data_IF_577341539115
#
_entry.id   IF_577341539115
#
_cell.length_a   1.000
_cell.length_b   1.000
_cell.length_c   1.000
_cell.angle_alpha   90.00
_cell.angle_beta   90.00
_cell.angle_gamma   90.00
#
_symmetry.space_group_name_H-M   'P 1'
#
loop_
_entity.id
_entity.type
_entity.pdbx_description
1 polymer ?
#
# COMPACT_ATOMS: atom_id res chain seq x y z
N UNK A 1 13.23 21.23 -1.94
CA UNK A 1 12.46 20.74 -2.50
C UNK A 1 11.10 21.30 -2.45
N UNK A 2 10.60 20.94 -3.98
CA UNK A 2 8.84 21.69 -4.01
C UNK A 2 7.74 20.31 -4.30
N UNK A 3 7.09 20.70 -2.99
CA UNK A 3 5.89 19.53 -2.83
C UNK A 3 5.09 19.56 -4.45
N UNK A 4 5.00 18.82 -5.15
CA UNK A 4 3.88 18.52 -6.33
C UNK A 4 2.88 18.21 -6.26
N UNK A 5 2.36 16.86 -5.33
CA UNK A 5 1.27 16.74 -4.89
C UNK A 5 1.21 15.82 -3.81
N UNK A 6 0.16 15.47 -3.15
CA UNK A 6 0.49 14.09 -2.06
C UNK A 6 -1.26 13.52 -2.15
N UNK A 7 -1.63 12.59 -2.01
CA UNK A 7 -2.31 11.83 -1.76
C UNK A 7 -2.88 10.95 0.31
N UNK A 8 -3.63 11.63 1.14
CA UNK A 8 -3.74 11.55 2.53
C UNK A 8 -4.13 10.19 2.61
N UNK A 9 -4.77 9.58 1.38
CA UNK A 9 -4.82 8.15 1.87
C UNK A 9 -4.44 6.86 1.42
N UNK A 10 -2.88 7.03 0.88
CA UNK A 10 -2.39 6.19 0.75
C UNK A 10 -0.54 6.43 1.61
N UNK A 11 -0.88 7.81 2.03
CA UNK A 11 0.39 8.62 2.97
C UNK A 11 1.39 8.92 2.09
N UNK A 12 1.54 9.15 0.26
CA UNK A 12 2.33 9.18 -0.10
C UNK A 12 2.15 10.93 -0.69
N UNK A 13 3.30 11.31 -0.76
CA UNK A 13 3.89 12.70 -1.34
C UNK A 13 4.51 12.53 -2.46
N UNK A 14 4.61 13.47 -3.23
CA UNK A 14 5.82 13.69 -4.73
C UNK A 14 6.24 15.10 -4.45
N UNK A 15 7.66 14.82 -4.39
CA UNK A 15 8.65 16.11 -3.72
C UNK A 15 9.54 16.41 -5.34
N UNK A 16 9.42 17.11 -5.66
CA UNK A 16 10.67 17.60 -6.87
C UNK A 16 11.72 18.49 -6.05
N UNK A 17 12.93 18.09 -6.93
CA UNK A 17 13.88 18.88 -6.31
C UNK A 17 14.71 19.18 -7.94
N UNK A 18 15.47 20.51 -7.75
CA UNK A 18 16.06 20.83 -8.68
C UNK A 18 17.65 20.90 -8.64
N UNK A 19 18.51 20.54 -9.40
CA UNK A 19 19.63 20.11 -9.13
C UNK A 19 20.15 19.89 -10.69
N UNK A 20 21.65 20.11 -11.17
CA UNK A 20 22.46 20.17 -11.96
C UNK A 20 22.87 18.63 -12.46
N UNK A 21 23.12 17.85 -11.15
CA UNK A 21 23.83 16.99 -10.93
C UNK A 21 22.18 15.95 -10.96
N UNK A 22 23.46 14.78 -11.82
CA UNK A 22 22.81 13.40 -12.54
C UNK A 22 22.93 12.53 -10.90
N UNK A 23 21.53 12.84 -10.60
CA UNK A 23 21.45 11.57 -9.58
C UNK A 23 21.12 10.46 -9.25
N UNK A 24 21.57 9.60 -8.71
CA UNK A 24 21.09 8.11 -8.86
C UNK A 24 20.26 7.91 -8.78
N UNK A 25 19.07 7.03 -9.38
CA UNK A 25 17.61 6.49 -9.09
C UNK A 25 17.46 4.81 -8.73
N UNK A 26 16.47 4.31 -8.00
CA UNK A 26 16.24 4.01 -7.69
C UNK A 26 15.12 3.00 -8.71
N UNK A 27 14.82 2.22 -9.38
CA UNK A 27 14.25 1.30 -10.38
C UNK A 27 12.99 0.74 -9.43
N UNK A 28 11.72 0.76 -9.88
CA UNK A 28 10.91 0.25 -9.76
C UNK A 28 10.16 -1.28 -10.15
N UNK A 29 10.44 -1.93 -8.85
CA UNK A 29 10.55 -3.97 -8.55
C UNK A 29 8.89 -3.56 -9.02
N UNK A 30 7.86 -5.18 -9.44
CA UNK A 30 6.92 -5.11 -9.58
C UNK A 30 6.17 -5.81 -7.65
N UNK A 31 5.55 -5.40 -6.90
CA UNK A 31 5.45 -5.42 -5.63
C UNK A 31 4.53 -6.52 -5.54
N UNK A 32 3.46 -6.89 -6.98
CA UNK A 32 2.65 -8.10 -6.82
C UNK A 32 2.72 -9.64 -6.93
N UNK A 33 4.69 -9.27 -7.89
CA UNK A 33 5.47 -11.06 -8.34
C UNK A 33 5.77 -11.28 -6.55
N UNK A 34 6.11 -10.35 -6.10
CA UNK A 34 6.96 -10.31 -5.19
C UNK A 34 6.35 -11.10 -3.72
N UNK A 35 7.08 -12.43 -3.40
CA UNK A 35 6.81 -13.74 -2.44
C UNK A 35 6.40 -13.36 -1.02
N UNK A 36 5.86 -13.87 0.08
CA UNK A 36 6.34 -13.83 1.11
C UNK A 36 7.48 -15.05 1.33
N UNK A 37 8.24 -14.63 2.51
CA UNK A 37 9.98 -15.12 2.43
C UNK A 37 11.06 -14.32 2.08
N UNK A 38 10.86 -13.81 0.95
CA UNK A 38 12.03 -13.22 0.18
C UNK A 38 12.53 -11.74 0.77
N UNK A 39 13.73 -11.82 1.12
CA UNK A 39 14.61 -10.51 1.42
C UNK A 39 14.38 -9.66 0.88
N UNK A 40 14.05 -8.81 1.80
CA UNK A 40 13.83 -7.00 2.00
C UNK A 40 14.80 -6.28 2.91
N UNK A 41 15.31 -5.06 2.12
CA UNK A 41 16.13 -4.17 3.26
C UNK A 41 15.07 -2.97 2.97
N UNK A 42 15.15 -2.49 4.50
CA UNK A 42 14.86 -1.15 4.45
C UNK A 42 15.33 -0.39 4.69
N UNK A 43 15.67 0.86 4.05
CA UNK A 43 16.66 1.71 4.10
C UNK A 43 15.62 3.45 4.14
N UNK A 44 16.62 4.11 5.46
CA UNK A 44 15.70 5.29 6.04
C UNK A 44 16.92 6.15 6.45
N UNK A 45 16.90 7.24 7.12
CA UNK A 45 17.78 8.04 7.67
C UNK A 45 16.92 8.15 9.26
N UNK A 46 16.83 7.16 10.18
CA UNK A 46 16.13 7.62 11.31
C UNK A 46 17.07 8.34 12.44
N UNK A 47 16.68 9.15 12.74
CA UNK A 47 16.89 10.36 14.36
C UNK A 47 18.27 11.21 13.44
N UNK A 48 17.77 11.48 12.16
CA UNK A 48 19.04 12.06 11.91
C UNK A 48 20.59 11.89 11.81
N UNK A 49 21.03 10.56 11.94
CA UNK A 49 21.78 10.05 11.94
C UNK A 49 22.65 9.20 10.69
N UNK A 50 22.95 9.62 9.86
CA UNK A 50 23.19 9.07 8.19
C UNK A 50 22.23 7.81 8.30
N UNK A 51 22.53 7.54 6.55
CA UNK A 51 21.80 6.60 6.15
C UNK A 51 21.96 4.79 6.58
N UNK A 52 20.64 4.55 7.15
CA UNK A 52 20.28 3.31 8.02
C UNK A 52 19.68 2.28 7.39
N UNK A 53 20.32 0.84 7.20
CA UNK A 53 19.66 -0.19 6.49
C UNK A 53 19.56 -1.33 7.43
N UNK A 54 18.02 -1.90 7.34
CA UNK A 54 17.80 -2.79 8.36
C UNK A 54 17.44 -4.19 7.12
N UNK A 55 17.72 -5.33 7.45
CA UNK A 55 17.25 -6.79 6.95
C UNK A 55 16.04 -7.65 7.37
N UNK A 56 14.86 -7.96 6.78
CA UNK A 56 14.32 -8.62 6.61
C UNK A 56 13.62 -9.48 5.43
N UNK A 57 12.45 -9.89 5.89
CA UNK A 57 11.44 -10.45 4.80
C UNK A 57 10.76 -10.05 4.47
N UNK A 58 9.65 -10.45 3.60
CA UNK A 58 8.38 -10.10 3.63
C UNK A 58 7.08 -11.03 4.01
N UNK A 59 6.87 -10.39 5.84
CA UNK A 59 6.55 -11.81 5.78
C UNK A 59 4.77 -11.68 6.24
N UNK A 60 4.04 -10.51 5.29
CA UNK A 60 2.80 -10.97 4.96
C UNK A 60 2.81 -9.75 3.74
N UNK A 61 1.65 -9.84 2.97
CA UNK A 61 1.56 -8.92 1.65
C UNK A 61 -0.49 -8.38 2.11
N UNK A 62 -0.95 -7.69 1.20
CA UNK A 62 -2.41 -6.89 1.16
C UNK A 62 -3.15 -7.08 3.05
N UNK A 63 -1.75 -6.74 4.07
CA UNK A 63 -2.51 -6.08 4.99
C UNK A 63 -3.13 -4.73 5.01
N UNK A 64 -4.50 -4.55 5.55
CA UNK A 64 -5.40 -3.52 5.80
C UNK A 64 -4.78 -3.62 7.56
N UNK A 65 -4.67 -2.44 7.82
CA UNK A 65 -4.72 -2.39 9.85
C UNK A 65 -5.55 -1.65 10.09
N UNK A 66 -6.16 -0.93 9.60
CA UNK A 66 -7.98 -0.46 9.97
C UNK A 66 -9.00 -1.34 9.36
N UNK A 67 -9.35 -1.98 10.66
CA UNK A 67 -11.05 -2.38 9.91
C UNK A 67 -12.27 -1.53 10.19
N UNK A 68 -11.95 -0.37 10.74
CA UNK A 68 -12.95 0.49 10.62
C UNK A 68 -13.03 2.17 9.60
N UNK A 69 -11.52 2.13 9.47
CA UNK A 69 -11.72 3.05 8.30
C UNK A 69 -12.12 2.60 6.94
N UNK A 70 -12.98 3.12 6.18
CA UNK A 70 -13.08 2.64 4.42
C UNK A 70 -11.84 2.95 3.70
N UNK A 71 -10.63 3.36 4.20
CA UNK A 71 -9.68 2.99 3.33
C UNK A 71 -8.88 1.86 3.31
N UNK A 72 -9.34 1.19 2.05
CA UNK A 72 -8.71 0.34 1.60
C UNK A 72 -7.50 0.06 1.40
N UNK A 73 -6.78 -0.04 2.43
CA UNK A 73 -5.11 0.32 2.48
C UNK A 73 -4.51 -1.43 2.28
N UNK A 74 -3.55 -1.57 1.36
CA UNK A 74 -2.85 -3.07 1.24
C UNK A 74 -1.24 -2.53 1.70
N UNK A 75 -1.04 -3.39 2.62
CA UNK A 75 0.52 -2.55 3.16
C UNK A 75 1.19 -4.09 2.73
N UNK A 76 2.63 -3.85 2.28
CA UNK A 76 3.59 -5.39 3.14
C UNK A 76 4.22 -4.97 4.36
N UNK A 77 4.06 -6.12 4.60
CA UNK A 77 4.43 -6.49 5.86
C UNK A 77 5.41 -6.66 6.52
N UNK A 78 6.69 -6.79 6.83
CA UNK A 78 8.04 -7.25 6.91
C UNK A 78 8.40 -7.10 8.58
N UNK A 79 9.41 -7.93 8.73
CA UNK A 79 10.22 -7.91 9.84
C UNK A 79 11.29 -7.08 9.96
N UNK A 80 11.47 -6.83 8.87
CA UNK A 80 12.82 -5.63 8.83
C UNK A 80 12.86 -4.30 9.57
N UNK A 81 13.20 -3.82 10.91
CA UNK A 81 13.22 -2.95 11.45
C UNK A 81 12.91 -1.34 10.78
N UNK A 82 11.63 -0.92 11.27
CA UNK A 82 11.00 0.42 10.68
C UNK A 82 11.36 1.00 11.79
N UNK A 83 11.24 2.29 12.17
CA UNK A 83 11.63 3.21 13.36
C UNK A 83 11.13 4.34 12.97
N UNK A 84 11.01 5.44 13.41
CA UNK A 84 10.52 6.91 13.12
C UNK A 84 12.18 7.17 12.28
N UNK A 85 11.77 7.87 11.37
CA UNK A 85 12.60 8.34 10.37
C UNK A 85 13.34 7.53 9.25
N UNK A 86 12.86 6.47 9.26
CA UNK A 86 12.37 5.54 7.95
C UNK A 86 11.38 5.50 7.33
N UNK A 87 10.18 6.29 7.66
CA UNK A 87 9.33 6.58 6.58
C UNK A 87 9.65 7.35 5.32
N UNK A 88 9.20 6.90 4.88
CA UNK A 88 9.07 7.73 3.12
C UNK A 88 10.86 6.93 2.15
N UNK A 89 11.14 5.88 3.37
CA UNK A 89 12.61 5.56 3.02
C UNK A 89 12.05 4.22 2.09
N UNK A 90 13.04 3.59 1.23
CA UNK A 90 12.64 2.49 0.27
C UNK A 90 12.88 1.18 0.97
N UNK A 91 12.14 0.24 0.91
CA UNK A 91 12.32 -1.59 1.21
C UNK A 91 12.45 -2.05 -0.52
N UNK A 92 13.71 -2.15 -0.56
CA UNK A 92 14.25 -3.03 -1.68
C UNK A 92 14.50 -4.41 -1.81
N UNK A 93 14.11 -4.65 -2.44
CA UNK A 93 14.72 -6.59 -2.27
C UNK A 93 16.06 -6.61 -2.98
N UNK A 94 16.58 -8.28 -2.80
CA UNK A 94 18.02 -8.35 -3.28
C UNK A 94 18.39 -8.12 -4.89
N UNK A 95 17.86 -7.31 -5.71
CA UNK A 95 18.38 -6.74 -6.93
C UNK A 95 18.55 -5.40 -6.60
N UNK A 96 17.85 -4.85 -5.32
CA UNK A 96 17.93 -3.22 -5.53
C UNK A 96 16.99 -2.57 -5.91
N UNK A 97 15.74 -3.65 -6.20
CA UNK A 97 14.57 -2.67 -6.98
C UNK A 97 13.47 -2.23 -5.88
N UNK A 98 12.84 -0.96 -5.76
CA UNK A 98 11.61 -0.40 -5.02
C UNK A 98 10.78 -1.47 -4.89
N UNK A 99 10.48 -2.40 -3.85
CA UNK A 99 9.29 -3.07 -3.78
C UNK A 99 8.40 -1.78 -2.71
N UNK A 100 8.44 -1.32 -1.98
CA UNK A 100 7.84 -0.32 -1.18
C UNK A 100 8.64 0.78 -0.75
N UNK A 101 7.59 1.66 -0.08
CA UNK A 101 7.80 2.97 0.69
C UNK A 101 7.70 2.57 2.13
N UNK A 102 8.58 2.76 3.08
CA UNK A 102 8.51 2.39 4.14
C UNK A 102 7.32 3.47 5.19
N UNK A 103 6.41 3.18 5.57
CA UNK A 103 5.78 3.80 6.28
C UNK A 103 5.65 3.26 8.27
N UNK A 104 5.81 4.61 8.97
CA UNK A 104 6.34 3.71 10.24
C UNK A 104 4.30 3.97 10.77
N UNK A 105 4.03 2.94 10.62
CA UNK A 105 2.31 2.91 10.97
C UNK A 105 2.71 2.06 12.29
N UNK A 106 1.94 3.41 13.62
CA UNK A 106 1.40 2.79 15.01
C UNK A 106 1.81 1.33 15.19
N UNK A 107 3.25 1.44 16.39
CA UNK A 107 3.33 1.47 17.29
C UNK A 107 2.83 2.08 18.40
N UNK A 108 2.36 1.58 19.49
CA UNK A 108 1.44 2.37 20.39
C UNK A 108 2.53 3.32 21.24
N UNK A 109 3.72 2.47 20.85
CA UNK A 109 5.08 2.94 21.55
C UNK A 109 6.41 3.66 20.53
N UNK A 110 5.83 3.88 19.67
CA UNK A 110 6.46 4.53 18.04
C UNK A 110 7.72 4.08 17.98
N UNK A 111 8.05 2.56 18.02
CA UNK A 111 9.37 1.66 18.13
C UNK A 111 8.82 0.58 17.32
N UNK A 112 9.81 -0.25 16.97
CA UNK A 112 9.37 -1.65 16.44
C UNK A 112 9.21 -2.68 17.37
N UNK A 113 8.42 -3.34 16.87
CA UNK A 113 7.56 -4.14 17.74
C UNK A 113 7.67 -5.65 17.21
N UNK A 114 8.44 -5.90 16.20
CA UNK A 114 8.65 -7.30 15.11
C UNK A 114 8.25 -7.28 14.42
N UNK A 115 7.34 -5.94 13.60
CA UNK A 115 6.94 -5.92 12.09
C UNK A 115 6.74 -4.30 12.15
N UNK A 116 6.86 -4.37 10.91
CA UNK A 116 6.66 -3.09 10.24
C UNK A 116 5.72 -2.95 8.75
N UNK A 117 5.57 -1.84 8.00
CA UNK A 117 4.94 -1.63 7.12
C UNK A 117 5.45 -1.08 6.20
N UNK A 118 4.97 -1.33 4.19
CA UNK A 118 5.50 -0.11 3.71
C UNK A 118 4.31 -0.39 2.38
N UNK A 119 4.01 0.80 2.05
CA UNK A 119 2.96 0.81 0.68
C UNK A 119 3.83 0.28 -1.01
N UNK A 120 3.11 -0.68 -1.35
CA UNK A 120 3.79 -1.58 -2.49
C UNK A 120 3.90 -0.01 -3.47
N UNK A 121 4.99 -0.60 -3.92
CA UNK A 121 5.87 -0.61 -5.20
C UNK A 121 4.34 -0.09 -6.35
N UNK A 122 4.04 -0.99 -6.62
CA UNK A 122 2.80 -0.69 -7.52
C UNK A 122 1.42 0.38 -7.29
N UNK A 123 1.46 0.39 -6.15
CA UNK A 123 0.54 1.32 -5.55
C UNK A 123 1.43 2.78 -5.67
N UNK A 124 2.48 2.84 -5.46
CA UNK A 124 3.68 4.20 -5.28
C UNK A 124 3.53 4.50 -6.96
N UNK A 125 3.88 3.65 -7.87
CA UNK A 125 3.97 3.98 -8.67
C UNK A 125 2.75 4.46 -9.70
N UNK A 126 1.26 4.23 -9.26
CA UNK A 126 0.25 4.44 -9.62
C UNK A 126 0.12 6.44 -9.22
N UNK A 127 0.34 6.11 -8.11
CA UNK A 127 0.00 7.52 -7.33
C UNK A 127 1.24 8.62 -7.84
N UNK A 128 2.13 8.30 -7.92
CA UNK A 128 3.27 9.06 -8.51
C UNK A 128 2.73 9.90 -9.62
N UNK A 129 2.68 8.40 -10.68
CA UNK A 129 2.00 8.87 -12.27
C UNK A 129 1.04 10.00 -12.27
N UNK A 130 -0.03 9.36 -12.03
CA UNK A 130 -1.19 10.34 -11.53
C UNK A 130 -0.94 11.66 -11.10
N UNK A 131 -0.23 11.91 -9.86
CA UNK A 131 0.04 13.10 -8.91
C UNK A 131 1.32 13.78 -10.54
N UNK A 132 2.18 13.39 -11.02
CA UNK A 132 2.67 14.26 -12.37
C UNK A 132 1.25 14.55 -13.41
N UNK A 133 1.10 13.89 -13.43
CA UNK A 133 -0.12 13.85 -14.70
C UNK A 133 -1.66 14.78 -14.59
N UNK A 134 -1.78 14.47 -13.25
CA UNK A 134 -3.01 15.23 -13.47
C UNK A 134 -3.06 16.40 -12.06
N UNK A 135 -1.76 16.28 -11.35
CA UNK A 135 -1.60 16.91 -9.75
C UNK A 135 -2.93 16.32 -8.63
N UNK A 136 -3.64 14.92 -9.05
CA UNK A 136 -3.76 14.11 -7.84
C UNK A 136 -4.18 12.94 -7.89
N UNK A 137 -4.31 11.92 -7.39
CA UNK A 137 -4.49 10.45 -7.85
C UNK A 137 -6.38 10.44 -8.21
N UNK A 138 -6.28 9.67 -9.27
CA UNK A 138 -7.39 9.43 -9.89
C UNK A 138 -7.79 8.16 -9.22
N UNK A 139 -8.99 8.24 -9.12
CA UNK A 139 -9.44 6.72 -8.14
C UNK A 139 -11.43 6.29 -9.20
N UNK A 140 -10.34 5.37 -10.00
CA UNK A 140 -11.83 4.52 -10.26
C UNK A 140 -12.70 3.97 -9.07
N UNK A 141 -14.24 4.49 -9.41
CA UNK A 141 -15.10 3.66 -8.53
C UNK A 141 -15.80 2.92 -9.41
N UNK A 142 -15.50 1.28 -8.57
CA UNK A 142 -16.27 0.38 -9.20
C UNK A 142 -18.09 0.13 -8.56
N UNK A 143 -18.51 1.01 -7.76
CA UNK A 143 -19.84 1.15 -7.97
C UNK A 143 -20.11 0.08 -7.39
N UNK A 144 -19.67 -0.63 -6.15
CA UNK A 144 -20.56 -1.50 -5.38
C UNK A 144 -20.61 -0.91 -4.25
N UNK A 145 -21.58 -1.87 -3.26
CA UNK A 145 -21.33 -1.75 -1.60
C UNK A 145 -21.93 -3.14 -1.06
N UNK A 146 -21.06 -3.47 -0.20
CA UNK A 146 -21.38 -5.29 0.08
C UNK A 146 -19.95 -5.15 1.11
N UNK A 147 -19.95 -7.01 1.57
CA UNK A 147 -19.32 -7.69 2.50
C UNK A 147 -18.43 -8.73 2.24
N UNK A 148 -17.34 -8.87 2.90
CA UNK A 148 -16.68 -9.68 2.40
C UNK A 148 -17.50 -11.17 3.47
N UNK A 149 -17.33 -12.18 2.32
CA UNK A 149 -18.25 -13.53 2.64
C UNK A 149 -16.95 -13.81 4.44
N UNK A 150 -17.53 -14.54 4.87
CA UNK A 150 -17.10 -15.27 6.49
C UNK A 150 -18.46 -16.33 6.34
N UNK A 151 -17.70 -16.60 7.54
CA UNK A 151 -19.13 -18.16 8.15
C UNK A 151 -20.68 -17.87 8.80
N UNK A 152 -20.00 -16.63 9.48
CA UNK A 152 -21.19 -15.95 10.45
C UNK A 152 -21.90 -15.66 9.07
N UNK A 153 -21.73 -14.59 8.18
CA UNK A 153 -22.25 -13.85 7.11
C UNK A 153 -22.87 -14.74 6.72
N UNK A 154 -22.30 -15.69 5.57
CA UNK A 154 -22.76 -16.85 4.70
C UNK A 154 -24.45 -17.76 5.98
N UNK A 155 -23.48 -18.28 6.55
CA UNK A 155 -25.23 -18.71 7.63
C UNK A 155 -26.45 -17.85 7.60
N UNK A 156 -26.13 -16.99 8.21
CA UNK A 156 -27.02 -15.54 8.18
C UNK A 156 -27.85 -15.41 7.27
N UNK A 157 -27.22 -15.15 6.11
CA UNK A 157 -27.84 -14.95 4.83
C UNK A 157 -27.93 -16.29 3.71
N UNK A 158 -27.97 -17.65 4.11
CA UNK A 158 -28.34 -18.94 3.53
C UNK A 158 -27.34 -19.29 2.47
N UNK A 159 -25.79 -18.26 2.23
CA UNK A 159 -25.30 -18.86 1.37
C UNK A 159 -24.09 -19.86 1.20
N UNK A 160 -24.00 -20.55 0.26
CA UNK A 160 -23.26 -21.81 0.46
C UNK A 160 -21.77 -21.98 0.60
N UNK A 161 -21.19 -20.55 0.01
CA UNK A 161 -20.25 -20.59 -0.05
C UNK A 161 -19.20 -19.16 1.27
N UNK A 162 -17.97 -19.29 1.94
CA UNK A 162 -17.82 -18.99 2.90
C UNK A 162 -16.59 -17.78 2.72
N UNK A 163 -16.40 -18.13 0.93
CA UNK A 163 -15.54 -16.88 0.96
C UNK A 163 -15.67 -16.09 -0.68
N UNK A 164 -15.23 -15.28 -0.23
CA UNK A 164 -15.84 -14.22 -1.58
C UNK A 164 -16.18 -12.46 -0.83
N UNK A 165 -17.14 -12.19 -1.85
CA UNK A 165 -17.50 -10.60 -1.57
C UNK A 165 -18.87 -10.27 -1.93
N UNK A 166 -20.43 -10.34 -1.14
CA UNK A 166 -21.63 -10.37 -1.13
C UNK A 166 -21.90 -8.97 -1.75
N UNK A 167 -22.52 -8.82 -2.76
CA UNK A 167 -22.62 -7.65 -3.36
C UNK A 167 -23.97 -7.08 -3.12
N UNK A 168 -24.27 -6.01 -2.09
CA UNK A 168 -25.39 -5.45 -1.46
C UNK A 168 -26.28 -4.64 -2.42
N UNK A 169 -25.47 -3.82 -3.25
CA UNK A 169 -26.06 -3.00 -3.74
C UNK A 169 -25.21 -2.48 -5.30
N UNK A 170 -25.28 -2.07 -5.83
CA UNK A 170 -24.62 -1.53 -7.50
C UNK A 170 -25.40 -0.34 -7.87
N UNK A 171 -24.07 0.67 -7.86
CA UNK A 171 -24.24 1.62 -8.68
C UNK A 171 -24.56 1.82 -9.53
N UNK A 172 -25.59 2.37 -10.35
CA UNK A 172 -26.04 2.74 -11.64
C UNK A 172 -24.85 3.76 -12.80
N UNK A 173 -24.18 3.19 -13.82
CA UNK A 173 -23.27 4.38 -14.52
C UNK A 173 -22.30 3.83 -14.18
N UNK A 174 -21.53 3.13 -13.05
CA UNK A 174 -20.84 2.89 -12.97
C UNK A 174 -19.99 1.73 -13.42
N UNK A 175 -18.58 0.96 -12.54
CA UNK A 175 -17.81 -0.13 -13.42
C UNK A 175 -18.64 -1.37 -13.41
N UNK A 176 -19.22 -1.45 -12.37
CA UNK A 176 -20.29 -2.18 -12.07
C UNK A 176 -21.34 -2.58 -12.54
N UNK A 177 -22.09 -1.59 -12.84
CA UNK A 177 -23.30 -1.80 -13.28
C UNK A 177 -22.70 -1.99 -14.75
N UNK A 178 -22.26 -1.16 -15.00
CA UNK A 178 -21.42 -1.22 -16.77
C UNK A 178 -20.93 -3.19 -17.87
N UNK A 179 -20.31 -3.10 -16.17
CA UNK A 179 -19.75 -4.96 -16.53
C UNK A 179 -21.25 -5.97 -16.12
N UNK A 180 -22.42 -5.37 -15.70
CA UNK A 180 -23.15 -6.25 -15.67
C UNK A 180 -23.36 -7.31 -14.20
N UNK A 181 -22.92 -6.69 -13.27
CA UNK A 181 -22.78 -6.71 -12.02
C UNK A 181 -24.17 -6.73 -11.41
N UNK A 182 -24.64 -7.19 -10.42
CA UNK A 182 -25.99 -6.78 -9.64
C UNK A 182 -25.67 -7.56 -8.26
N UNK A 183 -26.99 -6.77 -7.82
CA UNK A 183 -27.11 -7.28 -6.15
C UNK A 183 -27.40 -8.73 -5.88
N UNK A 184 -26.70 -9.22 -4.87
CA UNK A 184 -27.03 -10.73 -4.45
C UNK A 184 -25.66 -11.77 -5.26
N UNK A 185 -25.17 -10.87 -6.17
CA UNK A 185 -23.81 -11.85 -7.11
C UNK A 185 -22.46 -11.97 -5.98
#
# INVERSE_FOLDING_TARGET
>A
AKLIGSDPNTDLAVLKIETDENLPYISFGDSESSKIGEWVLAVGNPFNLNSTVTAGIISAKSRDLNDTDQKNQSFIQTDAAVNMGNSGGALVNTKGELIGINTAISSISGGFVGYSFAVPSNTVRKVFEDIIEYGNVQKGLLGVQGNALNADFAEKFEISDTQGFYIGDVEKGLGADLAGLKQRD
#
